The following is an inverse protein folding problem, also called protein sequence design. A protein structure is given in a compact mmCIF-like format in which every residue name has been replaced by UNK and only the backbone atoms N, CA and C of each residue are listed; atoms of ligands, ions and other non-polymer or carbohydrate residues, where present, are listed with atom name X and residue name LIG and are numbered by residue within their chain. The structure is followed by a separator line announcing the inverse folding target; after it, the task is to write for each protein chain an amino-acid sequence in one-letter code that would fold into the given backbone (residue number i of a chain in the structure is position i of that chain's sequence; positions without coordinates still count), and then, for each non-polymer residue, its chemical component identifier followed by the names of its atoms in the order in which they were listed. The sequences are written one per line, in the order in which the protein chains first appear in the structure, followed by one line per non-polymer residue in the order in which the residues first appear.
data_IF_873208309697
#
_entry.id   IF_873208309697
#
_cell.length_a   1.000
_cell.length_b   1.000
_cell.length_c   1.000
_cell.angle_alpha   90.00
_cell.angle_beta   90.00
_cell.angle_gamma   90.00
#
_symmetry.space_group_name_H-M   'P 1'
#
loop_
_entity.id
_entity.type
_entity.pdbx_description
1 polymer ?
#
# COMPACT_ATOMS: atom_id res chain seq x y z
N UNK A 1 -13.55 4.19 -5.94
CA UNK A 1 -12.63 2.94 -5.93
C UNK A 1 -12.21 2.22 -7.07
N UNK A 2 -11.27 2.12 -7.91
CA UNK A 2 -10.79 1.60 -8.79
C UNK A 2 -10.69 -0.35 -9.21
N UNK A 3 -10.51 -0.58 -10.31
CA UNK A 3 -10.36 -1.91 -10.48
C UNK A 3 -8.67 -1.76 -10.92
N UNK A 4 -7.63 -2.91 -10.46
CA UNK A 4 -6.26 -2.92 -10.61
C UNK A 4 -6.47 -3.65 -11.95
N UNK A 5 -5.88 -4.18 -12.89
CA UNK A 5 -5.58 -4.82 -13.53
C UNK A 5 -4.18 -4.63 -14.34
N UNK A 6 -3.73 -5.86 -15.41
CA UNK A 6 -2.39 -6.13 -16.24
C UNK A 6 -3.30 -6.61 -17.74
N UNK A 7 -2.30 -6.13 -18.54
CA UNK A 7 -2.25 -6.78 -19.61
C UNK A 7 -1.63 -7.75 -19.62
N UNK A 8 -1.63 -9.21 -20.17
CA UNK A 8 -1.31 -10.65 -20.42
C UNK A 8 -1.64 -10.64 -21.64
N UNK A 9 -0.75 -11.53 -22.57
CA UNK A 9 -0.74 -11.71 -23.67
C UNK A 9 -2.16 -11.19 -24.41
N UNK A 10 -2.08 -9.76 -25.13
CA UNK A 10 -3.10 -9.54 -25.44
C UNK A 10 -4.57 -9.02 -24.89
N UNK A 11 -4.48 -9.72 -23.61
CA UNK A 11 -5.52 -9.68 -22.37
C UNK A 11 -5.83 -9.08 -21.50
N UNK A 12 -7.30 -8.25 -21.03
CA UNK A 12 -6.63 -7.20 -19.89
C UNK A 12 -7.48 -8.42 -18.77
N UNK A 13 -6.73 -8.40 -17.58
CA UNK A 13 -7.22 -9.86 -16.14
C UNK A 13 -7.28 -7.98 -15.31
N UNK A 14 -7.96 -8.91 -14.32
CA UNK A 14 -8.17 -8.24 -13.12
C UNK A 14 -7.31 -8.37 -11.92
N UNK A 15 -6.47 -7.61 -11.16
CA UNK A 15 -5.72 -7.90 -10.44
C UNK A 15 -6.43 -7.95 -8.71
N UNK A 16 -7.27 -7.29 -8.60
CA UNK A 16 -7.80 -6.41 -7.47
C UNK A 16 -8.81 -5.64 -7.75
N UNK A 17 -10.34 -5.70 -7.40
CA UNK A 17 -11.20 -4.56 -7.35
C UNK A 17 -11.36 -4.03 -6.10
N UNK A 18 -11.79 -2.48 -6.34
CA UNK A 18 -11.78 -1.26 -5.25
C UNK A 18 -10.02 -1.16 -4.73
N UNK A 19 -9.46 -1.22 -5.74
CA UNK A 19 -8.15 -0.77 -5.42
C UNK A 19 -7.72 0.58 -4.93
N UNK A 20 -6.76 1.10 -3.98
CA UNK A 20 -6.89 2.32 -3.76
C UNK A 20 -5.19 2.71 -3.59
N UNK A 21 -4.44 4.02 -4.07
CA UNK A 21 -3.61 4.34 -3.47
C UNK A 21 -2.43 2.88 -4.17
N UNK A 22 -1.67 3.22 -5.53
CA UNK A 22 -1.14 2.39 -6.37
C UNK A 22 -0.16 2.80 -6.54
N UNK A 23 0.94 2.11 -6.29
CA UNK A 23 2.36 2.31 -7.33
C UNK A 23 2.65 0.81 -7.65
N UNK A 24 3.85 1.81 -8.87
CA UNK A 24 4.33 0.87 -9.97
C UNK A 24 5.96 1.15 -10.26
N UNK A 25 6.68 0.45 -9.34
CA UNK A 25 7.95 0.50 -9.20
C UNK A 25 8.67 -0.01 -10.42
N UNK A 26 9.70 1.00 -10.87
CA UNK A 26 10.70 0.59 -12.00
C UNK A 26 11.59 -0.41 -11.77
N UNK A 27 11.86 -0.29 -10.56
CA UNK A 27 13.33 -0.89 -9.99
C UNK A 27 12.65 -2.39 -9.95
N UNK A 28 11.62 -3.00 -9.13
CA UNK A 28 10.55 -3.88 -9.13
C UNK A 28 9.62 -4.57 -10.05
N UNK A 29 9.38 -6.11 -10.21
CA UNK A 29 8.63 -6.23 -11.12
C UNK A 29 7.31 -6.72 -10.10
N UNK A 30 7.21 -5.77 -9.65
CA UNK A 30 5.66 -6.08 -8.33
C UNK A 30 5.36 -4.90 -8.48
N UNK A 31 3.88 -4.72 -8.13
CA UNK A 31 3.08 -3.70 -7.62
C UNK A 31 2.39 -3.93 -6.18
N UNK A 32 2.53 -2.75 -6.00
CA UNK A 32 2.37 -2.16 -4.58
C UNK A 32 0.60 -1.23 -4.67
N UNK A 33 -0.33 -1.66 -3.75
CA UNK A 33 -1.64 -1.34 -3.56
C UNK A 33 -2.08 -1.28 -2.17
N UNK A 34 -3.14 -0.34 -2.28
CA UNK A 34 -4.09 -0.58 -1.09
C UNK A 34 -5.62 -1.12 -1.31
N UNK A 35 -6.21 -2.50 -0.86
CA UNK A 35 -7.63 -2.52 -1.20
C UNK A 35 -8.16 -2.52 0.57
N UNK A 36 -9.65 -3.61 -0.17
CA UNK A 36 -10.32 -3.52 1.35
C UNK A 36 -10.33 -2.53 1.92
N UNK A 37 -10.44 -1.55 1.99
CA UNK A 37 -10.73 -0.14 2.47
C UNK A 37 -11.95 0.10 3.45
N UNK A 38 -12.15 0.30 4.88
CA UNK A 38 -13.06 0.63 5.25
C UNK A 38 -13.40 2.03 5.12
N UNK A 39 -14.55 2.17 4.49
CA UNK A 39 -15.08 3.43 3.85
C UNK A 39 -15.32 4.44 5.22
N UNK A 40 -15.28 4.14 6.77
CA UNK A 40 -15.46 5.08 7.52
C UNK A 40 -14.27 5.80 8.19
N UNK A 41 -13.36 4.88 7.83
CA UNK A 41 -11.80 5.46 8.92
C UNK A 41 -11.02 5.61 7.46
N UNK A 42 -10.96 5.14 6.15
CA UNK A 42 -9.64 5.37 5.13
C UNK A 42 -8.79 3.89 4.93
N UNK A 43 -8.81 3.56 6.16
CA UNK A 43 -7.72 2.36 6.74
C UNK A 43 -7.89 1.07 5.60
N UNK A 44 -6.79 0.64 5.22
CA UNK A 44 -6.95 -0.55 4.14
C UNK A 44 -6.08 -1.55 4.72
N UNK A 45 -6.57 -2.85 3.67
CA UNK A 45 -4.94 -3.71 3.42
C UNK A 45 -3.93 -3.09 2.72
N UNK A 46 -2.55 -3.18 2.80
CA UNK A 46 -1.19 -2.95 2.06
C UNK A 46 -1.34 -3.94 1.29
N UNK A 47 -1.41 -4.48 0.13
CA UNK A 47 -1.46 -5.68 -0.35
C UNK A 47 0.11 -5.71 -1.40
N UNK A 48 0.81 -6.52 -1.98
CA UNK A 48 1.78 -6.97 -2.87
C UNK A 48 1.01 -7.50 -4.07
N UNK A 49 1.46 -7.63 -5.28
CA UNK A 49 1.70 -8.20 -6.26
C UNK A 49 2.33 -8.44 -7.17
N UNK A 50 2.86 -9.83 -6.96
CA UNK A 50 4.48 -10.23 -7.99
C UNK A 50 4.23 -10.71 -9.34
N UNK A 51 3.02 -10.80 -9.92
CA UNK A 51 2.98 -11.44 -11.53
C UNK A 51 2.01 -12.69 -11.06
N UNK A 52 2.49 -13.42 -10.46
CA UNK A 52 1.66 -15.09 -10.15
C UNK A 52 0.55 -14.43 -8.59
N UNK A 53 1.41 -14.14 -7.97
CA UNK A 53 0.27 -14.15 -6.97
C UNK A 53 0.03 -12.74 -5.57
N UNK A 54 -0.94 -12.66 -4.97
CA UNK A 54 -1.43 -11.36 -4.17
C UNK A 54 -0.71 -12.12 -2.86
N UNK A 55 -0.07 -10.96 -1.98
CA UNK A 55 0.18 -10.93 -0.79
C UNK A 55 -0.33 -10.00 0.02
N UNK A 56 -0.88 -9.53 1.59
CA UNK A 56 -1.04 -8.82 1.97
C UNK A 56 0.52 -8.33 2.97
N UNK A 57 0.92 -7.58 3.17
CA UNK A 57 2.16 -7.15 3.69
C UNK A 57 1.65 -6.57 5.07
N UNK A 58 0.55 -5.53 5.36
CA UNK A 58 0.20 -5.64 6.36
C UNK A 58 -1.75 -4.97 6.55
N UNK A 59 -2.16 -4.65 7.61
CA UNK A 59 -3.30 -3.99 7.43
C UNK A 59 -3.46 -2.87 8.53
N UNK A 60 -4.58 -2.16 8.57
CA UNK A 60 -5.03 -0.83 8.64
C UNK A 60 -4.26 0.01 8.37
N UNK A 61 -3.76 0.09 7.49
CA UNK A 61 -2.45 1.11 6.28
C UNK A 61 -4.11 2.16 5.99
N UNK A 62 -3.44 3.14 6.00
CA UNK A 62 -3.95 4.49 5.49
C UNK A 62 -3.28 5.38 4.24
N UNK A 63 -1.64 5.09 4.29
CA UNK A 63 -1.16 5.50 3.11
C UNK A 63 0.26 5.33 3.08
N UNK A 64 0.44 4.97 1.83
CA UNK A 64 2.34 3.96 1.53
C UNK A 64 2.84 5.32 0.86
N UNK A 65 4.52 5.37 0.79
CA UNK A 65 5.01 6.08 -0.20
C UNK A 65 6.04 5.01 -0.29
N UNK A 66 6.00 4.82 -2.00
CA UNK A 66 7.34 4.04 -2.26
C UNK A 66 8.44 4.94 -2.37
N UNK A 67 10.32 4.18 -1.47
CA UNK A 67 11.15 4.72 -1.75
C UNK A 67 11.93 3.73 -2.95
N UNK A 68 11.97 2.79 -2.78
CA UNK A 68 13.12 2.32 -3.79
C UNK A 68 13.04 0.68 -3.43
N UNK A 69 13.34 -0.43 -4.05
CA UNK A 69 13.97 -1.72 -4.43
C UNK A 69 12.87 -2.86 -3.44
N UNK A 70 11.45 -2.45 -3.33
CA UNK A 70 10.46 -3.14 -2.55
C UNK A 70 10.22 -2.53 -1.63
N UNK A 71 10.69 -0.94 -0.80
CA UNK A 71 11.15 -0.40 0.75
C UNK A 71 10.18 0.39 0.19
N UNK A 72 9.52 0.77 1.52
CA UNK A 72 8.38 2.06 1.46
C UNK A 72 8.45 1.90 3.07
N UNK A 73 7.95 3.21 3.21
CA UNK A 73 7.55 4.17 4.37
C UNK A 73 5.84 4.10 4.79
N UNK A 74 4.92 3.90 5.08
CA UNK A 74 3.46 3.70 5.43
C UNK A 74 2.99 4.31 6.67
N UNK A 75 1.62 4.89 7.15
CA UNK A 75 0.98 5.34 8.34
C UNK A 75 -0.06 4.41 8.26
N UNK A 76 -0.28 3.60 9.50
CA UNK A 76 -1.22 2.87 9.69
C UNK A 76 -1.67 3.36 11.51
N UNK A 77 -2.76 2.59 11.78
CA UNK A 77 -3.77 2.92 12.32
C UNK A 77 -4.30 4.39 13.19
N UNK A 78 -4.70 5.19 11.22
CA UNK A 78 -4.37 6.47 11.25
C UNK A 78 -5.82 6.61 11.49
N UNK A 79 -5.78 7.44 12.73
CA UNK A 79 -7.14 8.52 13.19
C UNK A 79 -7.60 9.63 12.37
N UNK A 80 -8.87 9.58 11.35
CA UNK A 80 -9.16 10.66 10.86
C UNK A 80 -9.44 11.74 11.39
N UNK A 81 -9.92 11.93 12.99
CA UNK A 81 -10.49 12.72 13.94
C UNK A 81 -9.36 13.30 14.37
N UNK A 82 -7.95 13.07 14.87
CA UNK A 82 -7.14 13.53 15.36
C UNK A 82 -5.80 13.91 14.37
N UNK A 83 -5.96 13.22 13.36
CA UNK A 83 -4.91 13.26 12.05
C UNK A 83 -3.63 12.87 12.67
N UNK A 84 -3.71 11.49 13.00
CA UNK A 84 -2.71 11.21 13.68
C UNK A 84 -2.52 9.68 13.09
N UNK A 85 -1.25 9.11 13.02
CA UNK A 85 -1.25 7.90 13.00
C UNK A 85 0.48 6.96 13.33
N UNK A 86 0.70 5.71 13.18
CA UNK A 86 1.91 5.29 13.82
C UNK A 86 2.60 5.03 12.28
N UNK A 87 3.62 5.34 12.15
CA UNK A 87 4.73 5.74 10.82
C UNK A 87 5.37 3.92 10.84
N UNK A 88 5.32 3.19 10.38
CA UNK A 88 6.17 2.06 10.09
C UNK A 88 7.00 2.46 8.73
N UNK A 89 8.39 1.41 8.46
CA UNK A 89 8.83 1.26 7.61
C UNK A 89 8.96 -0.22 7.17
N UNK A 90 8.90 -0.72 5.93
CA UNK A 90 9.02 -1.87 5.19
C UNK A 90 10.26 -2.18 4.06
N UNK A 91 10.82 -2.76 4.68
CA UNK A 91 12.50 -3.43 4.38
C UNK A 91 12.45 -4.48 3.23
N UNK A 92 11.43 -4.59 2.44
CA UNK A 92 10.90 -5.57 1.92
C UNK A 92 11.05 -6.95 2.16
N UNK A 93 11.09 -6.96 3.39
CA UNK A 93 10.12 -8.12 3.98
C UNK A 93 9.31 -8.09 5.21
N UNK A 94 9.79 -7.18 6.20
CA UNK A 94 9.45 -7.27 7.09
C UNK A 94 8.99 -5.81 7.55
N UNK A 95 8.17 -5.53 8.23
CA UNK A 95 8.03 -4.16 8.87
C UNK A 95 8.19 -3.82 10.11
N UNK A 96 8.35 -2.64 10.55
CA UNK A 96 9.07 -2.20 11.84
C UNK A 96 8.10 -0.80 12.09
N UNK A 97 7.97 -1.00 13.70
CA UNK A 97 7.19 0.66 13.56
C UNK A 97 8.24 1.65 14.21
N UNK A 98 8.64 3.00 13.48
CA UNK A 98 9.73 3.99 13.52
C UNK A 98 9.18 5.27 14.44
N UNK A 99 7.86 5.60 14.53
CA UNK A 99 7.52 6.71 15.26
C UNK A 99 5.74 6.76 15.29
N UNK A 100 5.81 7.46 16.65
CA UNK A 100 3.79 7.76 16.59
C UNK A 100 3.14 9.01 16.65
N UNK A 101 1.94 9.27 16.05
CA UNK A 101 1.44 10.39 16.21
C UNK A 101 2.15 11.47 15.03
N UNK A 102 2.49 10.57 13.58
CA UNK A 102 2.92 11.33 12.99
C UNK A 102 1.70 11.47 11.91
N UNK A 103 1.77 12.65 11.38
CA UNK A 103 0.31 13.36 10.78
C UNK A 103 0.41 13.11 9.12
N UNK A 104 1.50 12.97 8.72
CA UNK A 104 1.77 12.90 7.43
C UNK A 104 3.02 11.79 6.59
N UNK A 105 3.25 11.91 5.66
CA UNK A 105 4.28 11.15 4.80
C UNK A 105 4.90 11.72 3.64
N UNK A 106 6.23 12.17 3.39
CA UNK A 106 6.36 12.74 1.75
C UNK A 106 7.32 12.45 1.49
N UNK A 107 7.55 11.58 0.36
CA UNK A 107 9.15 11.51 -0.12
C UNK A 107 9.16 12.03 -1.16
N UNK A 108 9.80 12.19 -1.45
CA UNK A 108 10.49 12.99 -3.05
C UNK A 108 11.58 12.00 -3.88
#
# INVERSE_FOLDING_TARGET
MGSLGMYKDGTPQDIEKNAVGVYFPEDKGEVYYMANTDTKTGNSALMKFDGKGKTEIDRDVFVFQYKENGKFAYLKNYDITTGIGDLYYYNGKTSRMVDSGVTAIYIY
#
